data_IF_030222893625
#
_entry.id   IF_030222893625
#
_cell.length_a   1.000
_cell.length_b   1.000
_cell.length_c   1.000
_cell.angle_alpha   90.00
_cell.angle_beta   90.00
_cell.angle_gamma   90.00
#
_symmetry.space_group_name_H-M   'P 1'
#
loop_
_entity.id
_entity.type
_entity.pdbx_description
1 polymer ?
#
# COMPACT_ATOMS: atom_id res chain seq x y z
N UNK A 1 -10.22 12.14 3.80
CA UNK A 1 -10.62 11.90 2.53
C UNK A 1 -12.32 11.81 2.19
N UNK A 2 -12.86 11.30 3.45
CA UNK A 2 -14.59 11.38 3.18
C UNK A 2 -15.04 12.34 2.58
N UNK A 3 -14.56 13.80 2.46
CA UNK A 3 -15.08 15.06 2.11
C UNK A 3 -14.82 15.36 0.63
N UNK A 4 -14.36 14.51 0.10
CA UNK A 4 -13.91 14.63 -1.35
C UNK A 4 -14.58 13.38 -2.67
N UNK A 5 -15.72 12.70 -1.69
CA UNK A 5 -16.65 11.86 -2.49
C UNK A 5 -16.21 11.32 -3.83
N UNK A 6 -14.46 11.08 -4.01
CA UNK A 6 -14.33 10.17 -5.02
C UNK A 6 -14.16 8.85 -4.54
N UNK A 7 -14.94 7.98 -6.01
CA UNK A 7 -15.20 6.69 -5.82
C UNK A 7 -13.53 6.43 -6.13
N UNK A 8 -13.26 5.85 -4.46
CA UNK A 8 -12.05 5.25 -4.56
C UNK A 8 -12.05 3.54 -4.99
N UNK A 9 -11.47 2.98 -5.88
CA UNK A 9 -11.21 1.61 -5.87
C UNK A 9 -10.17 0.76 -5.30
N UNK A 10 -10.18 -0.02 -5.25
CA UNK A 10 -8.95 -0.64 -4.13
C UNK A 10 -8.76 -1.99 -4.90
N UNK A 11 -7.33 -2.45 -5.37
CA UNK A 11 -7.26 -3.51 -5.35
C UNK A 11 -5.71 -4.38 -5.45
N UNK A 12 -6.27 -5.82 -4.98
CA UNK A 12 -4.50 -6.48 -4.33
C UNK A 12 -4.33 -6.66 -5.90
N UNK A 13 -2.95 -7.04 -6.23
CA UNK A 13 -2.40 -7.07 -7.06
C UNK A 13 -1.56 -8.31 -7.19
N UNK A 14 -1.47 -9.01 -8.39
CA UNK A 14 -1.20 -11.11 -8.47
C UNK A 14 0.01 -10.27 -9.40
N UNK A 15 0.80 -11.20 -8.91
CA UNK A 15 1.44 -12.31 -7.45
C UNK A 15 1.45 -11.41 -6.47
N UNK A 16 1.02 -11.72 -5.37
CA UNK A 16 0.93 -11.07 -4.38
C UNK A 16 2.83 -11.65 -3.93
N UNK A 17 3.72 -10.46 -3.36
CA UNK A 17 4.89 -10.67 -3.19
C UNK A 17 5.20 -11.76 -1.83
N UNK A 18 6.05 -12.14 -1.41
CA UNK A 18 6.87 -12.67 -0.10
C UNK A 18 5.25 -12.94 0.75
N UNK A 19 4.91 -14.27 1.72
CA UNK A 19 3.61 -14.34 2.71
C UNK A 19 3.55 -13.15 2.97
N UNK A 20 4.99 -12.21 4.05
CA UNK A 20 4.52 -11.21 4.70
C UNK A 20 4.74 -9.30 4.78
N UNK A 21 4.83 -10.12 3.00
CA UNK A 21 3.77 -8.45 2.27
C UNK A 21 3.18 -8.50 1.93
N UNK A 22 2.31 -7.59 1.29
CA UNK A 22 1.31 -7.39 0.50
C UNK A 22 0.92 -6.33 -0.28
N UNK A 23 0.86 -6.21 -1.69
CA UNK A 23 0.72 -4.97 -2.48
C UNK A 23 -0.80 -4.94 -2.51
N UNK A 24 -1.20 -3.12 -2.39
CA UNK A 24 -2.59 -2.85 -2.02
C UNK A 24 -2.32 -1.76 -3.59
N UNK A 25 -3.45 -1.54 -4.19
CA UNK A 25 -3.04 -0.80 -5.40
C UNK A 25 -4.46 0.10 -5.05
N UNK A 26 -4.05 1.88 -4.57
CA UNK A 26 -5.52 2.16 -4.65
C UNK A 26 -5.75 3.22 -6.11
N UNK A 27 -6.51 3.72 -6.75
CA UNK A 27 -7.25 4.15 -7.56
C UNK A 27 -7.96 5.35 -7.06
N UNK A 28 -8.32 6.37 -7.33
CA UNK A 28 -8.49 7.80 -7.37
C UNK A 28 -8.97 8.23 -8.19
N UNK A 29 -10.18 8.33 -8.20
CA UNK A 29 -10.99 9.72 -9.50
C UNK A 29 -10.80 11.25 -8.94
N UNK A 30 -9.95 11.72 -9.42
CA UNK A 30 -9.82 13.31 -9.59
C UNK A 30 -10.63 14.16 -10.73
N UNK A 31 -11.31 14.99 -9.29
CA UNK A 31 -12.42 16.25 -10.04
C UNK A 31 -13.58 15.59 -10.76
N UNK A 32 -13.99 14.23 -11.00
CA UNK A 32 -14.76 14.03 -11.54
C UNK A 32 -14.23 13.70 -13.25
N UNK A 33 -13.65 13.43 -13.65
CA UNK A 33 -12.25 13.59 -14.83
C UNK A 33 -12.27 11.42 -14.82
N UNK A 34 -13.13 11.18 -16.15
CA UNK A 34 -12.56 9.45 -16.39
C UNK A 34 -11.41 9.58 -17.16
N UNK A 35 -10.83 10.16 -17.68
CA UNK A 35 -9.90 10.27 -18.88
C UNK A 35 -8.34 10.13 -17.59
N UNK A 36 -8.49 10.78 -15.93
CA UNK A 36 -7.01 11.05 -15.34
C UNK A 36 -7.51 10.15 -14.34
N UNK A 37 -6.80 9.32 -13.76
CA UNK A 37 -6.81 8.64 -12.17
C UNK A 37 -5.60 8.93 -11.25
N UNK A 38 -5.78 9.23 -10.36
CA UNK A 38 -4.21 9.31 -9.06
C UNK A 38 -4.40 7.83 -8.45
N UNK A 39 -3.30 6.77 -8.49
CA UNK A 39 -2.91 5.75 -8.38
C UNK A 39 -1.70 5.82 -7.29
N UNK A 40 -2.43 5.02 -6.00
CA UNK A 40 -1.25 4.81 -5.45
C UNK A 40 -0.74 3.37 -4.56
N UNK A 41 0.21 3.04 -4.93
CA UNK A 41 0.62 1.67 -4.63
C UNK A 41 1.54 1.41 -3.01
N UNK A 42 0.71 0.84 -2.49
CA UNK A 42 1.26 0.68 -0.97
C UNK A 42 2.00 -0.93 -0.69
N UNK A 43 3.23 -1.43 -0.39
CA UNK A 43 3.27 -2.42 0.03
C UNK A 43 3.43 -2.55 1.60
N UNK A 44 2.71 -3.53 2.05
CA UNK A 44 2.19 -3.30 3.39
C UNK A 44 3.12 -4.61 3.65
N UNK A 45 4.06 -4.44 5.09
CA UNK A 45 4.93 -5.63 5.70
C UNK A 45 2.92 -6.38 6.80
N UNK A 46 2.51 -7.30 6.59
CA UNK A 46 1.36 -8.45 6.86
C UNK A 46 2.24 -9.42 8.22
N UNK A 47 2.12 -8.61 8.93
CA UNK A 47 3.29 -9.48 9.77
C UNK A 47 2.75 -10.83 10.39
N UNK A 48 2.52 -12.21 9.47
CA UNK A 48 2.19 -12.98 9.93
C UNK A 48 2.68 -13.71 11.33
N UNK A 49 1.63 -13.53 12.24
CA UNK A 49 1.89 -13.85 13.65
C UNK A 49 2.23 -14.90 14.06
N UNK A 50 3.88 -15.48 14.30
CA UNK A 50 4.48 -15.74 15.44
C UNK A 50 5.75 -16.28 14.87
N UNK A 51 7.00 -15.97 15.78
CA UNK A 51 7.78 -16.82 16.51
C UNK A 51 7.89 -15.85 17.26
N UNK A 52 8.21 -16.50 18.29
CA UNK A 52 8.18 -15.30 19.75
C UNK A 52 9.95 -15.02 19.76
N UNK A 53 9.86 -13.73 19.96
CA UNK A 53 11.45 -13.21 20.36
C UNK A 53 12.27 -12.87 19.56
N UNK A 54 12.47 -11.58 19.34
CA UNK A 54 13.52 -10.72 19.05
C UNK A 54 13.11 -9.57 18.38
N UNK A 55 13.86 -8.92 19.51
CA UNK A 55 13.63 -6.86 19.01
C UNK A 55 13.32 -6.32 17.53
N UNK A 56 12.66 -5.34 18.12
CA UNK A 56 12.08 -3.91 16.64
C UNK A 56 13.30 -3.47 16.68
N UNK A 57 13.83 -3.77 15.93
CA UNK A 57 15.00 -2.50 14.90
C UNK A 57 13.95 -1.82 13.84
N UNK A 58 14.08 -0.57 13.91
CA UNK A 58 13.31 0.69 12.81
C UNK A 58 13.88 0.18 11.46
N UNK A 59 13.55 -0.09 10.81
CA UNK A 59 14.11 0.10 9.58
C UNK A 59 13.83 1.49 8.98
N UNK A 60 14.75 1.89 8.93
CA UNK A 60 14.70 3.46 8.62
C UNK A 60 14.74 3.83 7.04
N UNK A 61 13.67 5.23 6.77
CA UNK A 61 13.48 5.21 5.37
C UNK A 61 14.71 6.22 4.03
N UNK A 62 15.90 5.61 4.69
CA UNK A 62 17.31 5.94 4.42
C UNK A 62 17.73 5.51 3.24
N UNK A 63 17.11 3.99 2.89
CA UNK A 63 17.39 3.04 1.88
C UNK A 63 17.11 3.68 0.41
N UNK A 64 15.84 4.81 0.42
CA UNK A 64 15.09 5.17 -0.86
C UNK A 64 16.05 6.20 -1.58
N UNK A 65 16.87 6.46 -0.92
CA UNK A 65 16.96 7.80 -1.50
C UNK A 65 19.11 7.16 -2.27
N UNK A 66 18.78 7.25 -3.44
CA UNK A 66 20.45 7.16 -4.47
C UNK A 66 20.55 8.39 -4.66
#
# INVERSE_FOLDING_TARGET
>A
MNEFGGLKRSYYMDPQPLNHFEWHLYEYEINKCDACALYRLELKLVDGKKSAKGKSANDTVADLQK
#
